data_IF_883452187877
#
_entry.id   IF_883452187877
#
_cell.length_a   1.000
_cell.length_b   1.000
_cell.length_c   1.000
_cell.angle_alpha   90.00
_cell.angle_beta   90.00
_cell.angle_gamma   90.00
#
_symmetry.space_group_name_H-M   'P 1'
#
loop_
_entity.id
_entity.type
_entity.pdbx_description
1 polymer ?
#
# COMPACT_ATOMS: atom_id res chain seq x y z
N UNK A 1 -4.20 1.25 -22.65
CA UNK A 1 -3.29 1.41 -21.34
C UNK A 1 -1.84 1.38 -21.98
N UNK A 2 -1.87 2.65 -22.55
CA UNK A 2 -0.39 3.59 -22.88
C UNK A 2 0.28 3.33 -21.80
N UNK A 3 1.59 3.67 -21.96
CA UNK A 3 2.53 3.38 -21.00
C UNK A 3 2.91 4.82 -20.49
N UNK A 4 2.52 5.41 -21.03
CA UNK A 4 2.37 6.91 -20.38
C UNK A 4 1.01 6.33 -19.03
N UNK A 5 0.09 5.82 -19.39
CA UNK A 5 -1.28 6.03 -18.26
C UNK A 5 -0.88 4.94 -16.87
N UNK A 6 0.46 4.09 -17.37
CA UNK A 6 0.92 2.92 -16.19
C UNK A 6 1.93 4.23 -15.67
N UNK A 7 2.77 4.78 -15.72
CA UNK A 7 3.75 6.03 -15.37
C UNK A 7 3.07 6.71 -14.33
N UNK A 8 1.83 7.36 -15.37
CA UNK A 8 0.85 8.30 -14.47
C UNK A 8 0.48 7.99 -13.08
N UNK A 9 -0.38 6.58 -13.22
CA UNK A 9 -0.86 5.99 -12.51
C UNK A 9 0.16 5.51 -11.18
N UNK A 10 1.31 5.00 -11.36
CA UNK A 10 2.76 4.71 -10.21
C UNK A 10 2.63 6.31 -9.29
N UNK A 11 3.30 6.97 -10.64
CA UNK A 11 3.24 8.32 -9.75
C UNK A 11 1.99 8.90 -8.62
N UNK A 12 1.05 8.80 -9.30
CA UNK A 12 -0.03 9.16 -8.29
C UNK A 12 0.02 7.90 -7.46
N UNK A 13 0.04 6.78 -7.41
CA UNK A 13 0.15 5.92 -6.02
C UNK A 13 0.78 6.80 -5.13
N UNK A 14 2.10 6.87 -5.52
CA UNK A 14 3.71 7.39 -5.02
C UNK A 14 3.27 8.28 -4.31
N UNK A 15 2.69 9.37 -4.63
CA UNK A 15 2.13 10.89 -4.22
C UNK A 15 1.14 10.58 -2.66
N UNK A 16 0.11 10.10 -3.27
CA UNK A 16 -0.76 9.56 -2.48
C UNK A 16 -0.60 8.93 -0.84
N UNK A 17 0.76 7.83 -0.94
CA UNK A 17 0.98 7.12 -0.21
C UNK A 17 2.03 7.97 0.52
N UNK A 18 2.76 9.25 0.17
CA UNK A 18 3.43 9.81 0.50
C UNK A 18 2.94 10.79 1.67
N UNK A 19 1.27 11.55 0.85
CA UNK A 19 0.29 12.00 1.92
C UNK A 19 -0.47 11.10 2.97
N UNK A 20 -0.58 10.00 2.59
CA UNK A 20 -1.09 9.00 3.53
C UNK A 20 -0.31 9.05 4.48
N UNK A 21 1.52 8.38 4.40
CA UNK A 21 2.17 8.20 5.44
C UNK A 21 2.37 10.19 6.47
N UNK A 22 2.21 10.63 5.34
CA UNK A 22 2.16 12.21 6.54
C UNK A 22 1.03 12.53 7.45
N UNK A 23 -0.05 12.48 6.65
CA UNK A 23 -1.25 12.96 7.17
C UNK A 23 -1.53 11.53 8.49
N UNK A 24 -0.49 10.29 8.92
CA UNK A 24 -1.32 9.27 9.24
C UNK A 24 -1.82 9.54 10.69
N UNK A 25 -0.87 10.29 11.55
CA UNK A 25 -1.06 10.85 13.02
C UNK A 25 -2.61 11.28 12.67
N UNK A 26 -3.26 12.21 12.34
CA UNK A 26 -4.42 13.41 11.87
C UNK A 26 -5.64 12.10 11.78
N UNK A 27 -5.53 10.89 10.70
CA UNK A 27 -6.53 10.46 10.51
C UNK A 27 -7.13 9.20 11.40
N UNK A 28 -8.23 9.70 11.13
CA UNK A 28 -9.19 8.34 12.01
C UNK A 28 -8.84 6.72 11.21
N UNK A 29 -9.15 5.89 12.18
CA UNK A 29 -9.44 4.67 11.55
C UNK A 29 -10.42 4.20 10.10
N UNK A 30 -11.41 5.26 10.57
CA UNK A 30 -12.52 4.99 9.38
C UNK A 30 -11.97 5.87 7.79
N UNK A 31 -11.29 6.61 8.47
CA UNK A 31 -11.06 7.63 6.91
C UNK A 31 -9.89 6.79 6.53
N UNK A 32 -8.85 6.63 7.16
CA UNK A 32 -7.52 6.00 6.63
C UNK A 32 -8.22 4.21 5.98
N UNK A 33 -9.11 3.68 6.26
CA UNK A 33 -9.50 2.18 5.56
C UNK A 33 -10.27 3.27 3.95
N UNK A 34 -11.02 3.82 4.51
CA UNK A 34 -11.41 4.91 3.29
C UNK A 34 -10.13 5.60 2.22
N UNK A 35 -9.27 6.14 2.31
CA UNK A 35 -8.02 6.47 1.95
C UNK A 35 -7.71 4.54 0.87
N UNK A 36 -7.12 3.64 2.28
CA UNK A 36 -6.64 2.22 1.80
C UNK A 36 -7.30 1.78 0.40
N UNK A 37 -8.98 2.02 0.55
CA UNK A 37 -9.70 1.46 -0.26
C UNK A 37 -10.06 1.95 -1.46
N UNK A 38 -9.57 3.33 -1.49
CA UNK A 38 -9.47 4.29 -2.86
C UNK A 38 -8.27 4.01 -3.52
N UNK A 39 -6.91 3.82 -2.46
CA UNK A 39 -5.68 3.43 -3.24
C UNK A 39 -5.99 2.29 -3.89
N UNK A 40 -6.04 0.74 -3.29
CA UNK A 40 -6.59 -0.40 -3.69
C UNK A 40 -7.40 -0.34 -4.94
N UNK A 41 -8.58 0.52 -5.47
CA UNK A 41 -9.09 0.92 -6.35
C UNK A 41 -8.52 1.30 -7.56
N UNK A 42 -7.85 2.45 -7.40
CA UNK A 42 -6.63 2.99 -8.62
C UNK A 42 -5.95 1.84 -8.68
N UNK A 43 -5.14 1.14 -7.73
CA UNK A 43 -3.92 -0.12 -8.50
C UNK A 43 -4.55 -1.08 -9.01
N UNK A 44 -5.92 -1.73 -8.55
CA UNK A 44 -6.50 -2.73 -9.34
C UNK A 44 -6.53 -1.86 -10.68
N UNK A 45 -6.85 -0.42 -11.15
CA UNK A 45 -7.32 -0.14 -12.31
C UNK A 45 -6.43 -0.62 -12.98
N UNK A 46 -5.65 -0.10 -12.89
CA UNK A 46 -3.91 0.10 -13.58
C UNK A 46 -3.17 -1.47 -13.70
N UNK A 47 -3.49 -2.49 -12.99
CA UNK A 47 -3.04 -3.60 -13.09
C UNK A 47 -1.64 -3.66 -12.01
N UNK A 48 -1.25 -2.88 -10.59
CA UNK A 48 -0.76 -2.86 -10.09
C UNK A 48 -0.72 -3.42 -9.06
N UNK A 49 -0.74 -5.25 -9.37
CA UNK A 49 -0.93 -6.20 -8.41
C UNK A 49 -0.72 -6.10 -7.33
N UNK A 50 0.97 -5.64 -7.20
CA UNK A 50 1.53 -6.00 -5.25
C UNK A 50 1.13 -4.55 -4.39
N UNK A 51 0.84 -3.47 -4.98
CA UNK A 51 0.25 -2.44 -4.77
C UNK A 51 -1.61 -2.74 -4.24
N UNK A 52 -2.59 -3.54 -5.41
CA UNK A 52 -3.17 -3.94 -4.69
C UNK A 52 -3.63 -4.67 -3.81
N UNK A 53 -2.52 -5.69 -3.55
CA UNK A 53 -2.59 -7.14 -2.38
C UNK A 53 -1.94 -6.38 -1.46
N UNK A 54 -1.05 -5.40 -1.16
CA UNK A 54 -0.81 -4.65 0.06
C UNK A 54 -1.67 -4.05 0.66
N UNK A 55 -2.81 -2.87 -0.19
CA UNK A 55 -3.74 -2.29 0.40
C UNK A 55 -4.45 -3.37 0.75
N UNK A 56 -4.93 -4.53 0.12
CA UNK A 56 -6.14 -5.43 0.55
C UNK A 56 -5.56 -5.89 2.45
N UNK A 57 -4.21 -6.29 2.53
CA UNK A 57 -3.81 -7.04 3.62
C UNK A 57 -3.93 -5.83 4.69
N UNK A 58 -3.59 -4.56 4.37
CA UNK A 58 -3.96 -3.12 5.33
C UNK A 58 -5.21 -3.41 5.49
N UNK A 59 -6.38 -3.14 4.80
CA UNK A 59 -7.59 -3.35 4.81
C UNK A 59 -8.35 -4.29 5.97
N UNK A 60 -7.67 -5.68 5.54
CA UNK A 60 -8.00 -7.10 6.43
C UNK A 60 -7.40 -6.38 7.78
N UNK A 61 -6.03 -6.29 8.44
CA UNK A 61 -5.20 -5.20 9.57
C UNK A 61 -6.44 -4.53 10.16
N UNK A 62 -7.24 -3.58 9.64
CA UNK A 62 -8.12 -2.31 9.85
C UNK A 62 -8.81 -3.05 10.19
N UNK A 63 -9.59 -3.91 9.63
CA UNK A 63 -10.92 -4.74 9.76
C UNK A 63 -11.04 -5.26 11.63
N UNK A 64 -9.44 -5.66 11.83
CA UNK A 64 -9.71 -6.18 13.79
C UNK A 64 -9.45 -5.27 14.31
N UNK A 65 -8.98 -3.91 13.82
CA UNK A 65 -8.30 -2.71 15.06
C UNK A 65 -6.91 -2.04 14.28
N UNK A 66 -6.92 -0.69 14.60
CA UNK A 66 -5.65 -0.16 14.23
C UNK A 66 -4.69 -0.40 15.08
N UNK A 67 -3.50 -1.05 14.26
CA UNK A 67 -2.31 -0.88 14.63
C UNK A 67 -1.02 0.15 14.09
N UNK A 68 -0.74 0.76 14.80
CA UNK A 68 -0.25 1.83 13.95
C UNK A 68 1.10 1.59 13.70
N UNK A 69 1.82 0.35 14.25
CA UNK A 69 3.19 -0.13 13.69
C UNK A 69 2.53 -1.21 12.57
N UNK A 70 1.69 -1.70 12.71
CA UNK A 70 1.32 -2.53 11.33
C UNK A 70 0.92 -1.64 9.70
N UNK A 71 0.41 -0.33 10.46
CA UNK A 71 -0.08 0.79 9.71
C UNK A 71 0.99 0.91 8.67
N UNK A 72 2.08 1.61 9.56
CA UNK A 72 3.31 2.00 9.37
C UNK A 72 4.53 1.13 8.62
N UNK A 73 4.39 -0.21 9.04
CA UNK A 73 4.90 -1.08 8.05
C UNK A 73 4.59 -1.72 6.57
N UNK A 74 2.97 -1.60 6.67
CA UNK A 74 2.62 -1.75 5.19
C UNK A 74 2.41 -0.51 4.16
N UNK A 75 2.38 0.81 4.61
CA UNK A 75 2.64 2.18 4.16
C UNK A 75 3.92 1.90 3.25
N UNK A 76 5.00 1.84 4.41
CA UNK A 76 6.54 1.70 4.25
C UNK A 76 6.65 0.72 3.20
N UNK A 77 6.32 -0.75 3.22
CA UNK A 77 5.69 -1.25 1.55
C UNK A 77 5.87 -1.06 0.54
N UNK A 78 4.54 -0.49 0.93
CA UNK A 78 4.14 0.37 -0.61
C UNK A 78 5.03 1.54 -0.85
N UNK A 79 5.19 2.16 -0.46
CA UNK A 79 6.48 2.89 -1.07
C UNK A 79 7.46 2.38 -1.43
N UNK A 80 8.50 1.50 -0.87
CA UNK A 80 9.12 0.59 -1.17
C UNK A 80 8.61 0.19 -2.74
N UNK A 81 7.72 -0.68 -2.61
CA UNK A 81 7.09 -0.99 -4.38
C UNK A 81 6.57 -0.31 -5.21
N UNK A 82 6.67 1.30 -4.86
CA UNK A 82 5.79 2.12 -6.01
C UNK A 82 7.23 2.48 -6.34
N UNK A 83 8.20 2.72 -5.86
CA UNK A 83 9.56 2.91 -6.69
C UNK A 83 10.30 1.98 -7.24
N UNK A 84 10.04 0.31 -6.97
CA UNK A 84 10.20 -0.75 -7.64
C UNK A 84 9.37 -0.84 -9.24
N UNK A 85 9.98 -1.12 -10.26
CA UNK A 85 9.11 -0.94 -11.50
C UNK A 85 8.87 -2.44 -11.64
N UNK A 86 8.28 -2.94 -10.66
CA UNK A 86 8.22 -4.63 -10.63
C UNK A 86 6.83 -4.51 -9.89
N UNK A 87 6.12 -3.49 -10.13
CA UNK A 87 4.71 -3.69 -9.48
C UNK A 87 3.16 -4.31 -9.75
N UNK A 88 3.37 -4.81 -11.18
CA UNK A 88 3.39 -5.72 -11.64
C UNK A 88 3.30 -7.42 -11.41
N UNK A 89 4.27 -7.61 -10.65
CA UNK A 89 5.60 -8.71 -10.82
C UNK A 89 4.59 -9.35 -9.40
N UNK A 90 3.25 -9.95 -9.05
CA UNK A 90 2.55 -11.01 -8.20
C UNK A 90 3.58 -11.74 -7.27
N UNK A 91 4.88 -12.15 -8.20
CA UNK A 91 5.83 -13.29 -7.63
C UNK A 91 6.75 -12.78 -6.43
N UNK A 92 6.72 -11.15 -6.44
CA UNK A 92 7.27 -10.72 -5.16
C UNK A 92 6.46 -10.69 -3.63
N UNK A 93 5.18 -10.56 -4.18
CA UNK A 93 3.97 -10.23 -2.94
C UNK A 93 4.40 -11.51 -1.90
N UNK A 94 4.90 -12.60 -1.55
CA UNK A 94 4.89 -13.28 -0.66
C UNK A 94 6.19 -12.77 -0.14
N UNK A 95 7.38 -12.22 -0.95
CA UNK A 95 8.51 -12.36 0.13
C UNK A 95 8.12 -10.38 0.60
N UNK A 96 7.60 -9.66 0.39
CA UNK A 96 6.86 -8.99 0.70
C UNK A 96 6.40 -8.54 1.85
N UNK A 97 5.17 -9.59 2.07
CA UNK A 97 4.57 -10.46 3.36
C UNK A 97 5.41 -10.75 4.16
N UNK A 98 5.87 -11.42 4.10
CA UNK A 98 7.40 -12.09 5.51
C UNK A 98 8.28 -11.04 5.73
N UNK A 99 8.72 -10.08 5.05
CA UNK A 99 9.06 -8.98 5.67
C UNK A 99 8.13 -8.03 6.45
N UNK A 100 6.96 -7.68 6.22
CA UNK A 100 6.23 -6.83 6.82
C UNK A 100 6.04 -7.57 8.00
N UNK A 101 5.71 -9.32 8.08
CA UNK A 101 5.59 -10.04 9.39
C UNK A 101 6.86 -9.87 9.74
N UNK A 102 8.28 -10.27 9.39
CA UNK A 102 9.15 -10.10 10.03
C UNK A 102 9.06 -8.56 11.08
N UNK A 103 9.24 -7.38 10.35
CA UNK A 103 9.18 -6.11 11.10
C UNK A 103 8.31 -5.67 11.59
N UNK A 104 6.90 -6.92 11.77
CA UNK A 104 6.01 -6.56 13.03
C UNK A 104 6.50 -7.17 14.40
N UNK A 105 7.38 -8.58 13.96
CA UNK A 105 7.86 -8.98 15.16
C UNK A 105 9.07 -8.74 15.97
N UNK A 106 9.57 -7.62 15.15
CA UNK A 106 10.70 -6.80 15.87
C UNK A 106 11.03 -5.42 16.59
N UNK A 107 9.30 -5.14 16.77
CA UNK A 107 8.44 -3.90 17.77
C UNK A 107 7.83 -4.53 18.42
#
# INVERSE_FOLDING_TARGET
MHADDLEEARLAVADRLSDLEAGLAQLSTNDLKQQVHSLKGLAAAYGLIVIESLCHGLEQRLASGRDDAAVLAYIDRMNDAAEDDRMDDASVIPALEAEIARHLHEV
#
